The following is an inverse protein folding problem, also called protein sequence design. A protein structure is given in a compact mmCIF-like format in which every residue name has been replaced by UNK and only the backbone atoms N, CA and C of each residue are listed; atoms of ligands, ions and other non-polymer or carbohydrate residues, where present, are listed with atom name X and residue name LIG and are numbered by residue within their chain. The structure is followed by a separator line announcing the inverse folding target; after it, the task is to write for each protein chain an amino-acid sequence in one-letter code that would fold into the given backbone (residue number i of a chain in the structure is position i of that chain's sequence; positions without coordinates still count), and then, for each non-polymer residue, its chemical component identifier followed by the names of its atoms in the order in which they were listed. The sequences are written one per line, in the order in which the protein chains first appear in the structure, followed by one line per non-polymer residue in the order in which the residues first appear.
data_IF_098762836626
#
_entry.id   IF_098762836626
#
_cell.length_a   1.000
_cell.length_b   1.000
_cell.length_c   1.000
_cell.angle_alpha   90.00
_cell.angle_beta   90.00
_cell.angle_gamma   90.00
#
_symmetry.space_group_name_H-M   'P 1'
#
loop_
_entity.id
_entity.type
_entity.pdbx_description
1 polymer ?
#
# COMPACT_ATOMS: atom_id res chain seq x y z
N UNK A 1 4.20 -5.92 -9.76
CA UNK A 1 4.23 -5.10 -9.44
C UNK A 1 4.13 -4.52 -7.85
N UNK A 2 4.62 -3.92 -6.80
CA UNK A 2 5.16 -3.55 -5.61
C UNK A 2 5.24 -4.85 -4.79
N UNK A 3 6.83 -5.24 -5.38
CA UNK A 3 7.37 -6.38 -4.61
C UNK A 3 8.17 -6.31 -3.69
N UNK A 4 8.69 -5.34 -3.19
CA UNK A 4 9.38 -4.78 -1.63
C UNK A 4 8.29 -4.47 -1.02
N UNK A 5 7.17 -3.61 -1.11
CA UNK A 5 6.18 -3.70 -0.24
C UNK A 5 5.43 -4.76 0.51
N UNK A 6 5.22 -5.83 -0.81
CA UNK A 6 4.56 -7.31 -0.35
C UNK A 6 5.47 -8.06 0.97
N UNK A 7 6.67 -7.74 0.71
CA UNK A 7 7.48 -8.63 1.50
C UNK A 7 7.68 -7.85 2.99
N UNK A 8 7.51 -6.40 2.80
CA UNK A 8 7.70 -5.51 4.03
C UNK A 8 6.35 -5.90 4.93
N UNK A 9 5.19 -6.24 4.19
CA UNK A 9 4.02 -5.81 4.84
C UNK A 9 3.71 -7.51 5.27
N UNK A 10 4.26 -8.70 4.14
CA UNK A 10 4.41 -10.00 5.00
C UNK A 10 5.35 -9.79 6.63
N UNK A 11 6.30 -9.29 6.30
CA UNK A 11 7.53 -9.54 7.18
C UNK A 11 7.29 -8.66 9.07
N UNK A 12 5.72 -8.13 8.48
CA UNK A 12 5.66 -7.36 9.71
C UNK A 12 3.91 -7.44 10.33
N UNK A 13 3.71 -9.13 9.11
CA UNK A 13 2.80 -10.01 9.63
C UNK A 13 1.08 -9.43 9.67
N UNK A 14 1.64 -8.05 8.60
CA UNK A 14 0.23 -7.54 7.77
C UNK A 14 -0.31 -8.03 6.80
N UNK A 15 -1.95 -9.06 6.75
CA UNK A 15 -2.62 -8.76 6.01
C UNK A 15 -2.60 -8.24 4.87
N UNK A 16 -3.14 -9.05 3.64
CA UNK A 16 -3.16 -8.12 2.17
C UNK A 16 -4.05 -8.65 1.42
N UNK A 17 -4.61 -8.17 0.53
CA UNK A 17 -5.66 -8.17 -0.53
C UNK A 17 -5.35 -8.27 -1.91
N UNK A 18 -4.46 -8.73 -3.28
CA UNK A 18 -4.61 -8.19 -4.45
C UNK A 18 -5.90 -7.63 -5.26
N UNK A 19 -6.13 -7.14 -5.26
CA UNK A 19 -7.46 -6.36 -6.55
C UNK A 19 -7.15 -6.04 -7.52
N UNK A 20 -7.25 -6.37 -8.95
CA UNK A 20 -6.93 -5.81 -10.20
C UNK A 20 -8.04 -5.13 -10.96
N UNK A 21 -8.17 -3.98 -11.10
CA UNK A 21 -9.12 -2.89 -11.63
C UNK A 21 -8.71 -2.65 -12.54
N UNK A 22 -9.37 -3.10 -14.11
CA UNK A 22 -9.19 -2.44 -14.99
C UNK A 22 -10.47 -1.73 -15.28
N UNK A 23 -10.26 0.12 -15.62
CA UNK A 23 -11.34 0.86 -15.50
C UNK A 23 -11.73 0.65 -17.58
N UNK A 24 -13.02 0.60 -17.70
CA UNK A 24 -13.42 0.47 -19.02
C UNK A 24 -12.41 1.49 -20.09
N UNK A 25 -12.55 2.97 -19.56
CA UNK A 25 -12.78 3.87 -20.11
C UNK A 25 -11.06 4.85 -19.68
N UNK A 26 -10.10 4.21 -19.28
CA UNK A 26 -8.62 4.86 -19.79
C UNK A 26 -8.06 4.30 -19.89
N UNK A 27 -6.57 4.17 -20.33
CA UNK A 27 -5.44 2.96 -21.03
C UNK A 27 -4.60 3.01 -19.67
N UNK A 28 -4.98 3.69 -18.38
CA UNK A 28 -3.98 3.46 -17.07
C UNK A 28 -5.11 2.27 -16.43
N UNK A 29 -4.14 1.62 -16.31
CA UNK A 29 -4.68 0.36 -15.18
C UNK A 29 -4.57 0.54 -13.85
N UNK A 30 -5.10 -0.01 -12.90
CA UNK A 30 -5.00 0.12 -11.54
C UNK A 30 -4.98 -1.43 -11.01
N UNK A 31 -3.70 -1.08 -10.11
CA UNK A 31 -3.45 -2.21 -9.10
C UNK A 31 -3.93 -1.79 -7.78
N UNK A 32 -5.12 -2.23 -7.22
CA UNK A 32 -5.08 -2.58 -6.24
C UNK A 32 -4.37 -3.56 -5.01
N UNK A 33 -3.87 -2.75 -3.76
CA UNK A 33 -3.25 -3.71 -2.95
C UNK A 33 -4.38 -3.29 -1.48
N UNK A 34 -5.15 -3.90 -1.36
CA UNK A 34 -5.82 -3.71 0.58
C UNK A 34 -5.10 -4.07 1.16
N UNK A 35 -4.86 -4.40 2.59
CA UNK A 35 -3.72 -3.71 3.96
C UNK A 35 -4.79 -3.48 4.83
N UNK A 36 -4.37 -4.67 6.00
CA UNK A 36 -4.84 -4.32 7.63
C UNK A 36 -6.00 -4.01 7.29
N UNK A 37 -6.14 -5.73 8.06
CA UNK A 37 -7.82 -6.31 8.41
C UNK A 37 -8.16 -5.75 9.78
N UNK A 38 -9.64 -5.38 9.92
CA UNK A 38 -9.91 -5.37 11.00
C UNK A 38 -10.38 -6.62 11.48
N UNK A 39 -10.79 -6.03 13.05
CA UNK A 39 -11.59 -7.27 13.68
C UNK A 39 -12.71 -7.95 12.93
N UNK A 40 -13.50 -6.97 12.40
CA UNK A 40 -14.65 -7.51 11.57
C UNK A 40 -14.34 -8.32 9.85
N UNK A 41 -12.92 -8.13 9.61
CA UNK A 41 -13.12 -9.12 8.63
C UNK A 41 -12.68 -8.12 7.00
N UNK A 42 -12.71 -6.57 7.33
CA UNK A 42 -12.63 -5.87 6.38
C UNK A 42 -11.41 -4.97 6.39
N UNK A 43 -10.99 -4.59 5.09
CA UNK A 43 -9.10 -4.58 4.78
C UNK A 43 -9.98 -2.26 4.79
N UNK A 44 -8.70 -1.86 5.83
CA UNK A 44 -9.28 -0.94 6.05
C UNK A 44 -8.37 0.40 5.10
N UNK A 45 -7.18 -0.12 4.73
CA UNK A 45 -6.32 0.61 3.99
C UNK A 45 -5.84 -0.20 2.60
N UNK A 46 -5.70 0.96 1.79
CA UNK A 46 -5.06 0.73 0.39
C UNK A 46 -4.43 1.46 -0.28
N UNK A 47 -3.16 0.36 -1.05
CA UNK A 47 -2.61 1.21 -2.11
C UNK A 47 -3.20 0.97 -3.67
N UNK A 48 -3.67 2.22 -4.35
CA UNK A 48 -3.32 2.17 -6.12
C UNK A 48 -2.46 2.54 -6.71
N UNK A 49 -1.98 1.83 -7.11
CA UNK A 49 -0.98 1.69 -8.39
C UNK A 49 -1.54 2.34 -10.11
N UNK A 50 -1.63 3.37 -10.38
CA UNK A 50 -1.86 3.64 -11.73
C UNK A 50 -0.29 2.90 -12.30
N UNK A 51 -0.87 2.36 -13.58
CA UNK A 51 0.46 1.83 -14.37
C UNK A 51 -0.04 2.04 -16.03
N UNK A 52 0.82 2.39 -16.72
CA UNK A 52 0.86 1.91 -18.07
C UNK A 52 1.56 0.83 -18.47
N UNK A 53 1.52 0.55 -20.06
CA UNK A 53 2.68 -0.38 -20.76
C UNK A 53 3.12 0.49 -21.75
N UNK A 54 4.49 0.26 -21.85
CA UNK A 54 5.26 0.64 -22.55
C UNK A 54 4.89 0.18 -23.95
N UNK A 55 5.50 0.50 -25.11
CA UNK A 55 5.30 -0.29 -26.55
C UNK A 55 5.90 -1.42 -26.84
N UNK A 56 7.05 -1.92 -25.75
CA UNK A 56 8.07 -2.93 -25.65
C UNK A 56 6.94 -3.74 -24.71
N UNK A 57 5.70 -3.43 -24.23
CA UNK A 57 5.20 -4.29 -23.01
C UNK A 57 6.00 -4.12 -21.95
N UNK A 58 6.51 -3.56 -21.48
CA UNK A 58 7.31 -2.99 -19.84
C UNK A 58 6.69 -2.13 -19.02
N UNK A 59 5.84 -2.61 -17.89
CA UNK A 59 5.03 -1.92 -17.19
C UNK A 59 5.61 -1.13 -16.46
N UNK A 60 5.35 0.43 -16.81
CA UNK A 60 5.89 1.92 -15.74
C UNK A 60 4.84 2.22 -15.15
N UNK A 61 4.99 2.38 -13.45
CA UNK A 61 4.42 2.65 -12.21
C UNK A 61 4.29 4.29 -12.86
N UNK A 62 2.90 5.00 -12.96
CA UNK A 62 3.15 6.58 -13.40
C UNK A 62 2.89 6.76 -11.36
N UNK A 63 2.10 6.48 -10.82
CA UNK A 63 1.71 6.44 -9.65
C UNK A 63 1.23 5.56 -8.32
N UNK A 64 1.54 5.79 -7.46
CA UNK A 64 1.27 5.48 -5.76
C UNK A 64 0.30 6.45 -5.04
N UNK A 65 -0.91 5.61 -4.89
CA UNK A 65 -1.93 6.65 -4.01
C UNK A 65 -1.81 5.56 -2.84
N UNK A 66 -1.49 6.27 -1.62
CA UNK A 66 -1.66 5.73 -0.43
C UNK A 66 -2.85 5.80 0.15
N UNK A 67 -3.81 5.68 0.84
CA UNK A 67 -5.50 5.55 1.21
C UNK A 67 -5.18 5.26 2.43
N UNK A 68 -5.06 5.34 3.60
CA UNK A 68 -5.36 4.76 4.78
C UNK A 68 -6.41 5.69 5.41
N UNK A 69 -6.99 4.22 6.79
CA UNK A 69 -7.95 5.11 7.07
C UNK A 69 -7.98 5.73 7.99
N UNK A 70 -9.10 6.91 7.90
CA UNK A 70 -9.38 8.29 8.57
C UNK A 70 -8.13 9.18 7.84
N UNK A 71 -7.76 9.32 6.88
CA UNK A 71 -6.99 9.88 6.26
C UNK A 71 -7.51 10.80 5.33
N UNK A 72 -7.72 12.32 5.68
CA UNK A 72 -9.00 13.36 5.05
C UNK A 72 -8.13 12.94 3.51
N UNK A 73 -6.46 13.36 3.06
CA UNK A 73 -5.81 13.33 1.96
C UNK A 73 -4.91 12.04 1.92
N UNK A 74 -5.51 11.68 0.81
CA UNK A 74 -4.72 10.65 0.13
C UNK A 74 -2.80 10.86 -0.42
N UNK A 75 -1.83 9.90 0.32
CA UNK A 75 -0.63 10.34 0.04
C UNK A 75 -0.42 9.55 -1.04
N UNK A 76 0.50 10.07 -2.42
CA UNK A 76 0.62 10.12 -3.59
C UNK A 76 2.28 10.09 -3.81
N UNK A 77 2.89 8.78 -4.17
CA UNK A 77 4.19 8.50 -4.08
C UNK A 77 4.56 8.12 -5.99
N UNK A 78 5.74 8.61 -6.09
CA UNK A 78 6.19 8.71 -7.48
C UNK A 78 7.13 7.21 -7.64
N UNK A 79 7.39 6.56 -6.50
CA UNK A 79 7.87 5.17 -6.50
C UNK A 79 7.54 4.34 -5.49
N UNK A 80 8.43 2.94 -5.71
CA UNK A 80 8.13 2.17 -4.41
C UNK A 80 9.06 2.43 -3.42
N UNK A 81 10.04 2.83 -4.13
CA UNK A 81 11.39 3.02 -2.76
C UNK A 81 10.53 4.53 -1.91
N UNK A 82 10.06 5.25 -2.66
CA UNK A 82 9.21 6.29 -1.50
C UNK A 82 8.53 5.95 -0.22
N UNK A 83 7.24 5.33 -1.49
CA UNK A 83 6.51 4.39 -0.37
C UNK A 83 7.05 3.49 0.53
N UNK A 84 7.82 3.04 -0.01
CA UNK A 84 8.46 1.65 1.17
C UNK A 84 9.44 2.68 2.30
N UNK A 85 9.77 4.40 2.26
CA UNK A 85 10.69 4.64 2.83
C UNK A 85 9.76 5.04 3.96
N UNK A 86 8.19 5.48 3.76
CA UNK A 86 6.93 6.37 4.18
C UNK A 86 6.69 5.29 5.13
N UNK A 87 6.07 4.11 4.64
CA UNK A 87 5.89 2.82 5.24
C UNK A 87 6.75 2.61 6.47
N UNK A 88 8.12 2.80 6.35
CA UNK A 88 8.75 2.24 7.57
C UNK A 88 8.81 3.22 8.47
N UNK A 89 9.13 4.60 8.15
CA UNK A 89 8.54 5.47 9.03
C UNK A 89 7.24 5.45 10.04
N UNK A 90 6.35 4.78 9.49
CA UNK A 90 4.63 5.08 9.83
C UNK A 90 4.15 3.78 10.02
N UNK A 91 5.33 2.53 10.63
CA UNK A 91 4.62 1.42 10.56
C UNK A 91 4.06 0.90 12.36
N UNK A 92 4.17 2.11 12.61
CA UNK A 92 3.06 1.99 14.30
C UNK A 92 1.83 2.75 13.81
N UNK A 93 1.70 2.71 12.63
CA UNK A 93 0.11 3.56 12.55
C UNK A 93 -1.40 1.97 11.80
N UNK A 94 -0.01 1.07 11.27
CA UNK A 94 -0.84 -0.14 10.80
C UNK A 94 -0.18 -1.17 11.12
N UNK A 95 0.75 -1.78 11.65
CA UNK A 95 1.42 -2.32 12.45
C UNK A 95 1.01 -3.13 13.73
N UNK A 96 0.28 -3.73 13.99
CA UNK A 96 -0.21 -3.62 15.29
C UNK A 96 0.91 -4.42 16.12
N UNK A 97 1.68 -5.22 15.74
CA UNK A 97 3.02 -5.74 16.20
C UNK A 97 4.49 -4.43 16.68
N UNK A 98 4.12 -3.34 15.75
CA UNK A 98 4.90 -2.37 16.12
C UNK A 98 4.35 -1.37 16.95
N UNK A 99 2.99 -1.38 17.21
CA UNK A 99 2.22 -0.56 17.97
C UNK A 99 2.52 -0.78 19.32
N UNK A 100 2.27 -2.38 19.85
CA UNK A 100 2.44 -2.89 20.92
C UNK A 100 3.98 -2.50 21.59
N UNK A 101 5.00 -2.60 20.50
CA UNK A 101 6.11 -1.93 21.06
C UNK A 101 6.62 -0.88 21.29
N UNK A 102 6.05 -0.03 20.61
CA UNK A 102 6.11 1.56 20.70
C UNK A 102 5.54 2.06 21.58
N UNK A 103 3.95 1.60 22.38
CA UNK A 103 3.44 1.91 23.53
C UNK A 103 4.43 1.16 24.62
N UNK A 104 5.11 0.40 24.61
CA UNK A 104 6.09 -0.44 25.54
C UNK A 104 7.36 0.87 25.75
N UNK A 105 7.68 1.41 25.17
CA UNK A 105 9.02 1.97 25.01
C UNK A 105 8.58 3.93 25.68
N UNK A 106 7.29 4.00 25.58
CA UNK A 106 6.91 5.18 26.61
C UNK A 106 6.69 5.29 27.68
N UNK A 107 6.49 3.93 28.41
CA UNK A 107 6.33 3.93 30.26
C UNK A 107 7.97 3.90 30.49
#
# INVERSE_FOLDING_TARGET
MLRKTKNFLKAHGVAYEKEHVNPLMVPEKNYVLKFEKNDKGDYQNRFIVEHTYTWTGRMKINKITLRLHGQVHPREFKTESDLLRYLKKHAHQYAADVKKQHHKKKH
#
